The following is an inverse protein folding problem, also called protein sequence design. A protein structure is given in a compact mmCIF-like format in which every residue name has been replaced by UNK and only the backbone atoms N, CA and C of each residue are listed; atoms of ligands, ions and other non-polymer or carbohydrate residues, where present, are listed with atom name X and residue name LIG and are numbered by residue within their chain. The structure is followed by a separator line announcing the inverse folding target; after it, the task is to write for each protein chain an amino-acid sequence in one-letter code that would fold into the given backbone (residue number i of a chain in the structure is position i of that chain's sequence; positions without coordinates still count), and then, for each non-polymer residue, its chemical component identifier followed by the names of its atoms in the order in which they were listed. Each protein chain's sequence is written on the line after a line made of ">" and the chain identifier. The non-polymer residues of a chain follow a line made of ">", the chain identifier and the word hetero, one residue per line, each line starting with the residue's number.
data_IF_052326270224
#
_entry.id   IF_052326270224
#
_cell.length_a   1.000
_cell.length_b   1.000
_cell.length_c   1.000
_cell.angle_alpha   90.00
_cell.angle_beta   90.00
_cell.angle_gamma   90.00
#
_symmetry.space_group_name_H-M   'P 1'
#
loop_
_entity.id
_entity.type
_entity.pdbx_description
1 polymer ?
#
# COMPACT_ATOMS: atom_id res chain seq x y z
N UNK A 1 -22.06 -0.84 22.34
CA UNK A 1 -21.38 1.07 23.04
C UNK A 1 -21.11 -0.21 24.54
N UNK A 2 -22.33 -0.31 25.36
CA UNK A 2 -22.17 -0.98 26.74
C UNK A 2 -20.82 -1.90 26.65
N UNK A 3 -20.34 -2.56 25.86
CA UNK A 3 -19.23 -3.43 26.05
C UNK A 3 -18.21 -2.88 25.40
N UNK A 4 -18.11 -1.49 24.83
CA UNK A 4 -17.07 -1.07 24.56
C UNK A 4 -16.51 -0.24 25.61
N UNK A 5 -17.25 0.83 26.11
CA UNK A 5 -17.04 1.78 26.88
C UNK A 5 -16.07 1.26 28.16
N UNK A 6 -16.73 0.13 28.66
CA UNK A 6 -15.60 -0.47 30.00
C UNK A 6 -14.09 -1.17 29.45
N UNK A 7 -14.63 -1.56 28.03
CA UNK A 7 -12.89 -2.19 27.01
C UNK A 7 -12.09 -0.57 27.57
N UNK A 8 -12.54 0.45 27.44
CA UNK A 8 -11.47 1.32 27.56
C UNK A 8 -11.32 2.36 28.84
N UNK A 9 -12.10 1.56 29.76
CA UNK A 9 -12.08 2.25 31.06
C UNK A 9 -12.43 3.61 30.88
N UNK A 10 -13.97 3.68 30.31
CA UNK A 10 -14.85 5.04 30.59
C UNK A 10 -15.93 4.42 30.81
N UNK A 11 -17.50 5.08 31.40
CA UNK A 11 -18.41 5.39 31.46
C UNK A 11 -19.22 4.83 30.14
N UNK A 12 -20.64 4.15 29.73
CA UNK A 12 -20.84 4.17 28.67
C UNK A 12 -21.78 5.84 28.30
N UNK A 13 -22.31 6.27 29.54
CA UNK A 13 -22.90 7.93 29.03
C UNK A 13 -21.69 8.93 28.73
N UNK A 14 -20.90 8.48 29.29
CA UNK A 14 -19.60 9.27 28.55
C UNK A 14 -19.16 9.23 26.89
N UNK A 15 -19.32 8.20 26.44
CA UNK A 15 -19.22 7.80 25.09
C UNK A 15 -20.43 8.06 24.55
N UNK A 16 -21.32 8.16 24.74
CA UNK A 16 -22.80 8.53 24.12
C UNK A 16 -22.92 9.85 24.01
N UNK A 17 -22.05 10.54 24.73
CA UNK A 17 -21.62 11.98 24.18
C UNK A 17 -21.21 12.59 23.62
N UNK A 18 -20.43 11.84 22.71
CA UNK A 18 -19.52 11.92 21.57
C UNK A 18 -19.92 11.02 20.61
N UNK A 19 -20.48 10.13 20.98
CA UNK A 19 -20.97 9.00 19.65
C UNK A 19 -22.60 8.66 19.78
N UNK A 20 -23.22 8.42 18.77
CA UNK A 20 -24.81 8.17 19.20
C UNK A 20 -24.62 6.99 19.13
N UNK A 21 -24.13 6.20 18.13
CA UNK A 21 -24.22 4.48 17.54
C UNK A 21 -22.89 4.03 17.77
N UNK A 22 -22.69 2.40 17.69
CA UNK A 22 -21.40 2.34 16.91
C UNK A 22 -21.25 2.24 15.98
N UNK A 23 -22.07 2.34 15.10
CA UNK A 23 -21.42 2.72 13.53
C UNK A 23 -20.82 4.27 12.95
N UNK A 24 -21.51 4.78 14.48
CA UNK A 24 -20.78 6.46 14.43
C UNK A 24 -19.20 6.29 15.23
N UNK A 25 -18.76 5.15 15.66
CA UNK A 25 -17.65 5.28 16.52
C UNK A 25 -16.88 4.47 15.00
N UNK A 26 -17.40 3.55 14.68
CA UNK A 26 -16.35 2.46 13.16
C UNK A 26 -16.16 3.76 12.74
N UNK A 27 -17.43 4.34 12.09
CA UNK A 27 -17.33 5.58 11.03
C UNK A 27 -16.14 6.80 11.26
N UNK A 28 -16.20 6.98 12.57
CA UNK A 28 -14.82 7.77 13.24
C UNK A 28 -13.62 7.18 13.05
N UNK A 29 -12.96 5.88 13.37
CA UNK A 29 -11.91 4.78 13.24
C UNK A 29 -11.62 4.52 11.73
N UNK A 30 -12.55 4.67 11.30
CA UNK A 30 -12.13 4.69 9.55
C UNK A 30 -11.80 6.04 9.24
N UNK A 31 -12.03 7.19 9.64
CA UNK A 31 -11.91 8.37 9.09
C UNK A 31 -10.46 8.76 9.21
N UNK A 32 -10.10 8.46 10.99
CA UNK A 32 -9.03 8.12 11.13
C UNK A 32 -7.78 7.88 10.70
N UNK A 33 -8.20 6.37 10.65
CA UNK A 33 -6.90 5.63 9.62
C UNK A 33 -6.94 6.21 8.53
N UNK A 34 -7.46 6.77 8.13
CA UNK A 34 -7.52 7.25 6.14
C UNK A 34 -6.96 8.32 7.04
N UNK A 35 -7.12 9.60 7.71
CA UNK A 35 -6.15 10.83 7.51
C UNK A 35 -4.92 10.44 7.82
N UNK A 36 -4.69 9.72 8.98
CA UNK A 36 -3.10 9.46 9.01
C UNK A 36 -2.41 8.51 8.18
N UNK A 37 -2.98 7.97 7.35
CA UNK A 37 -2.30 7.18 6.48
C UNK A 37 -2.09 8.41 5.31
N UNK A 38 -3.32 9.19 4.79
CA UNK A 38 -3.16 10.55 3.87
C UNK A 38 -1.82 11.22 4.24
N UNK A 39 -1.84 11.48 5.47
CA UNK A 39 -0.82 12.73 6.23
C UNK A 39 0.52 11.98 6.42
N UNK A 40 0.70 10.44 6.63
CA UNK A 40 2.36 9.86 6.32
C UNK A 40 2.70 10.06 5.09
N UNK A 41 1.86 10.04 3.55
CA UNK A 41 1.76 9.69 2.12
C UNK A 41 2.26 10.94 2.06
N UNK A 42 1.74 12.28 1.94
CA UNK A 42 1.79 13.11 1.82
C UNK A 42 3.10 13.55 2.49
N UNK A 43 3.68 13.03 3.52
CA UNK A 43 5.23 13.48 3.98
C UNK A 43 6.29 13.09 3.21
N UNK A 44 5.77 11.96 2.53
CA UNK A 44 6.82 11.02 1.80
C UNK A 44 6.31 11.55 0.29
N UNK A 45 5.70 12.55 0.08
CA UNK A 45 5.38 12.83 -1.58
C UNK A 45 4.90 11.23 -2.35
N UNK A 46 3.98 11.05 -1.86
CA UNK A 46 3.25 9.71 -2.47
C UNK A 46 1.80 10.42 -2.39
N UNK A 47 1.05 9.91 -3.02
CA UNK A 47 -0.40 10.75 -2.78
C UNK A 47 -1.87 9.35 -3.91
N UNK A 48 -1.56 8.50 -3.05
CA UNK A 48 -2.29 7.28 -3.04
C UNK A 48 -4.19 6.94 -3.83
N UNK A 49 -4.05 8.88 -3.60
CA UNK A 49 -5.81 9.00 -4.38
C UNK A 49 -5.90 9.61 -5.48
N UNK A 50 -4.73 10.44 -5.85
CA UNK A 50 -4.26 10.92 -7.28
C UNK A 50 -3.04 10.13 -7.92
N UNK A 51 -3.37 9.61 -8.91
CA UNK A 51 -2.17 8.62 -9.47
C UNK A 51 -1.30 9.83 -10.41
N UNK A 52 -1.87 10.79 -10.55
CA UNK A 52 -1.20 11.90 -11.47
C UNK A 52 -0.69 13.02 -11.15
N UNK A 53 -0.82 13.12 -9.60
CA UNK A 53 -0.03 13.74 -8.98
C UNK A 53 1.20 13.15 -8.55
N UNK A 54 1.15 11.81 -8.69
CA UNK A 54 2.28 11.15 -9.01
C UNK A 54 3.39 10.72 -9.56
N UNK A 55 2.70 11.51 -11.24
CA UNK A 55 3.25 11.16 -12.41
C UNK A 55 4.79 11.43 -11.96
N UNK A 56 5.23 12.92 -11.50
CA UNK A 56 5.98 13.64 -11.68
C UNK A 56 6.95 13.28 -10.34
N UNK A 57 6.52 12.19 -9.39
CA UNK A 57 7.44 12.38 -8.32
C UNK A 57 7.89 10.80 -8.35
N UNK A 58 7.17 10.22 -9.23
CA UNK A 58 7.84 8.49 -9.68
C UNK A 58 8.39 9.24 -11.14
N UNK A 59 8.56 10.27 -12.01
CA UNK A 59 9.26 10.34 -13.24
C UNK A 59 11.01 10.60 -13.19
N UNK A 60 11.68 9.66 -13.69
CA UNK A 60 13.37 9.42 -12.94
C UNK A 60 13.36 9.38 -11.27
N UNK A 61 12.57 8.67 -10.95
CA UNK A 61 13.18 8.49 -9.27
C UNK A 61 14.14 7.68 -10.03
N UNK A 62 15.22 7.20 -8.65
CA UNK A 62 16.25 6.27 -8.94
C UNK A 62 15.66 4.92 -8.43
N UNK A 63 16.35 3.83 -8.22
CA UNK A 63 15.79 2.81 -8.16
C UNK A 63 15.94 2.62 -6.09
N UNK A 64 17.34 3.29 -5.83
CA UNK A 64 17.61 3.15 -4.45
C UNK A 64 15.94 4.43 -3.53
N UNK A 65 15.85 5.36 -4.30
CA UNK A 65 14.41 6.24 -4.11
C UNK A 65 13.06 5.34 -3.71
N UNK A 66 12.94 4.90 -4.76
CA UNK A 66 11.54 3.62 -4.85
C UNK A 66 11.68 2.88 -3.69
N UNK A 67 12.83 2.11 -3.80
CA UNK A 67 12.61 1.13 -2.72
C UNK A 67 12.33 1.82 -1.25
N UNK A 68 13.60 2.80 -1.00
CA UNK A 68 13.05 3.63 0.11
C UNK A 68 11.79 3.97 0.57
N UNK A 69 11.19 4.12 -0.38
CA UNK A 69 9.62 5.08 -0.44
C UNK A 69 8.49 4.17 -0.10
N UNK A 70 8.54 2.91 -0.50
CA UNK A 70 8.09 1.49 -0.56
C UNK A 70 8.35 1.07 0.57
N UNK A 71 9.66 0.41 1.30
CA UNK A 71 9.84 0.41 2.88
C UNK A 71 8.86 1.76 3.65
N UNK A 72 9.15 2.87 3.86
CA UNK A 72 8.70 3.69 4.59
C UNK A 72 7.27 3.58 4.34
N UNK A 73 6.48 3.15 3.77
CA UNK A 73 5.09 3.08 3.42
C UNK A 73 4.64 1.43 4.16
N UNK A 74 5.09 0.91 4.14
CA UNK A 74 4.90 -1.16 4.19
C UNK A 74 5.24 -0.75 6.01
N UNK A 75 6.52 -0.21 6.49
CA UNK A 75 6.99 0.32 7.89
C UNK A 75 5.68 0.86 8.48
N UNK A 76 5.38 1.95 7.96
CA UNK A 76 4.01 2.74 8.23
C UNK A 76 3.13 1.79 8.65
N UNK A 77 2.56 1.47 7.57
CA UNK A 77 1.38 0.23 7.59
C UNK A 77 1.63 -0.66 8.64
N UNK A 78 2.31 -1.01 8.87
CA UNK A 78 2.76 -2.35 9.78
C UNK A 78 2.71 -2.04 11.32
N UNK A 79 3.36 -0.84 11.37
CA UNK A 79 3.81 0.01 12.76
C UNK A 79 3.15 1.03 13.26
N UNK A 80 2.23 1.94 12.18
CA UNK A 80 0.83 2.82 12.94
C UNK A 80 0.15 1.96 13.81
N UNK A 81 -0.13 2.10 14.77
CA UNK A 81 -1.29 1.46 16.17
C UNK A 81 -2.72 1.08 15.26
N UNK A 82 -2.92 2.66 14.75
CA UNK A 82 -4.53 2.25 14.26
C UNK A 82 -4.24 1.99 13.13
N UNK A 83 -3.79 2.16 12.37
CA UNK A 83 -3.50 1.62 10.53
C UNK A 83 -3.59 -0.10 10.62
N UNK A 84 -2.50 -0.82 11.33
CA UNK A 84 -2.25 -1.80 11.75
C UNK A 84 -3.61 -2.67 12.71
N UNK A 85 -3.83 -1.65 13.64
CA UNK A 85 -4.90 -2.60 13.97
C UNK A 85 -6.54 -2.52 13.60
N UNK A 86 -6.64 -1.29 12.41
CA UNK A 86 -7.81 -1.23 11.82
C UNK A 86 -8.07 -2.51 10.74
N UNK A 87 -6.64 -2.87 10.11
CA UNK A 87 -6.47 -4.05 8.97
C UNK A 87 -6.83 -5.00 9.82
N UNK A 88 -5.51 -5.17 10.94
CA UNK A 88 -6.05 -6.89 11.68
C UNK A 88 -7.69 -7.17 11.63
N UNK A 89 -8.34 -5.85 12.26
CA UNK A 89 -9.85 -6.32 12.57
C UNK A 89 -10.74 -6.45 11.07
N UNK A 90 -10.60 -5.59 10.27
CA UNK A 90 -10.89 -5.96 8.58
C UNK A 90 -10.71 -7.41 8.22
N UNK A 91 -9.38 -7.63 8.54
CA UNK A 91 -9.04 -8.97 8.37
C UNK A 91 -9.45 -9.91 8.76
N UNK A 92 -10.40 -10.17 10.00
CA UNK A 92 -10.95 -10.84 11.29
C UNK A 92 -12.63 -10.58 10.65
N UNK A 93 -12.88 -9.55 10.48
CA UNK A 93 -14.18 -9.05 10.20
C UNK A 93 -14.96 -9.54 8.76
N UNK A 94 -14.05 -9.35 8.04
CA UNK A 94 -14.39 -9.64 6.50
C UNK A 94 -15.27 -10.38 6.25
N UNK A 95 -15.14 -12.51 6.48
CA UNK A 95 -15.64 -13.56 6.68
C UNK A 95 -16.83 -13.25 7.26
N UNK A 96 -17.49 -12.37 7.78
CA UNK A 96 -18.62 -12.21 8.50
C UNK A 96 -19.97 -11.43 8.54
N UNK A 97 -19.09 -10.48 7.94
CA UNK A 97 -20.01 -9.16 7.69
C UNK A 97 -19.38 -9.03 5.95
N UNK A 98 -20.69 -8.87 5.18
CA UNK A 98 -20.41 -8.54 3.51
C UNK A 98 -19.76 -6.97 3.80
N UNK A 99 -20.43 -6.32 4.32
CA UNK A 99 -19.95 -4.44 4.15
C UNK A 99 -18.42 -4.46 4.57
N UNK A 100 -17.68 -5.22 5.44
CA UNK A 100 -16.42 -5.38 5.71
C UNK A 100 -15.78 -6.00 5.04
N UNK A 101 -16.39 -7.00 4.20
CA UNK A 101 -15.63 -7.97 3.11
C UNK A 101 -15.59 -6.85 2.17
N UNK A 102 -16.67 -6.02 1.36
CA UNK A 102 -16.47 -4.92 0.29
C UNK A 102 -15.49 -3.73 0.83
N UNK A 103 -15.45 -3.39 2.19
CA UNK A 103 -14.61 -2.30 2.34
C UNK A 103 -13.02 -2.61 2.31
N UNK A 104 -12.61 -3.94 2.78
CA UNK A 104 -11.52 -4.55 2.78
C UNK A 104 -11.17 -4.54 1.38
N UNK A 105 -12.06 -5.47 0.49
CA UNK A 105 -11.44 -5.55 -0.74
C UNK A 105 -11.36 -4.15 -1.54
N UNK A 106 -12.11 -3.63 -1.14
CA UNK A 106 -11.80 -1.91 -1.74
C UNK A 106 -10.18 -1.50 -1.22
N UNK A 107 -10.42 -1.03 -0.12
CA UNK A 107 -9.16 -0.56 0.60
C UNK A 107 -8.05 -1.14 0.35
N UNK A 108 -7.70 -2.33 0.69
CA UNK A 108 -6.10 -2.86 0.41
C UNK A 108 -6.06 -3.78 -1.01
N UNK A 109 -6.93 -4.22 -1.43
CA UNK A 109 -6.40 -4.95 -2.93
C UNK A 109 -7.07 -3.81 -4.26
N UNK A 110 -8.29 -3.85 -4.51
CA UNK A 110 -8.67 -3.39 -5.38
C UNK A 110 -8.24 -1.61 -5.53
N UNK A 111 -8.43 -1.07 -4.98
CA UNK A 111 -7.81 0.73 -4.83
C UNK A 111 -5.99 0.70 -5.12
N UNK A 112 -5.68 0.01 -4.47
CA UNK A 112 -3.97 -0.21 -4.52
C UNK A 112 -3.60 -1.04 -6.00
N UNK A 113 -4.35 -1.59 -6.54
CA UNK A 113 -4.01 -2.08 -8.20
C UNK A 113 -4.80 -0.52 -9.13
N UNK A 114 -5.72 0.10 -8.73
CA UNK A 114 -6.00 0.95 -9.52
C UNK A 114 -5.62 2.08 -9.67
N UNK A 115 -5.01 2.30 -8.56
CA UNK A 115 -3.96 3.50 -8.21
C UNK A 115 -2.65 3.19 -9.05
N UNK A 116 -1.87 1.81 -9.21
CA UNK A 116 -0.78 2.09 -9.63
C UNK A 116 -0.96 1.59 -11.22
N UNK A 117 -2.38 0.60 -11.57
CA UNK A 117 -2.49 1.16 -13.15
C UNK A 117 -2.57 2.43 -13.64
N UNK A 118 -3.19 3.14 -12.84
CA UNK A 118 -3.47 4.78 -13.60
C UNK A 118 -2.19 5.83 -13.57
N UNK A 119 -1.53 5.41 -12.36
CA UNK A 119 0.08 5.90 -12.37
C UNK A 119 1.21 5.04 -13.35
N UNK A 120 1.12 3.74 -13.57
CA UNK A 120 1.53 3.25 -14.60
C UNK A 120 1.70 3.50 -16.09
N UNK A 121 0.05 3.62 -16.84
CA UNK A 121 -0.37 4.49 -17.20
C UNK A 121 0.25 5.50 -17.70
N UNK A 122 0.60 6.22 -16.99
CA UNK A 122 0.90 7.63 -17.03
C UNK A 122 2.61 7.65 -17.25
N UNK A 123 3.05 6.76 -16.38
CA UNK A 123 4.44 6.34 -16.58
C UNK A 123 4.91 6.03 -17.90
N UNK A 124 4.40 4.93 -18.69
CA UNK A 124 4.09 4.11 -19.57
C UNK A 124 4.12 5.27 -20.87
N UNK A 125 2.87 6.27 -20.94
CA UNK A 125 2.85 7.22 -21.74
C UNK A 125 4.20 8.35 -22.06
N UNK A 126 4.71 8.75 -20.43
CA UNK A 126 5.92 9.35 -20.43
C UNK A 126 6.56 8.69 -21.29
N UNK A 127 6.85 7.90 -21.16
CA UNK A 127 8.38 6.54 -21.48
C UNK A 127 9.10 6.54 -20.77
N UNK A 128 8.78 7.17 -19.06
CA UNK A 128 9.13 6.34 -17.96
C UNK A 128 9.54 4.92 -17.52
N UNK A 129 8.59 4.57 -17.91
CA UNK A 129 8.48 3.19 -17.88
C UNK A 129 8.11 1.95 -19.83
N UNK A 130 8.88 0.96 -19.41
CA UNK A 130 8.16 -0.17 -20.63
C UNK A 130 7.08 -0.64 -20.25
N UNK A 131 6.14 -1.57 -21.17
CA UNK A 131 5.41 -2.20 -20.50
C UNK A 131 3.92 -1.96 -21.47
N UNK A 132 3.00 -2.92 -21.58
CA UNK A 132 2.27 -2.82 -22.69
C UNK A 132 0.40 -2.48 -21.99
N UNK A 133 0.24 -3.45 -20.90
CA UNK A 133 -0.79 -3.39 -20.39
C UNK A 133 -0.35 -2.56 -18.81
N UNK A 134 -0.87 -1.41 -18.39
CA UNK A 134 -0.83 -0.94 -17.51
C UNK A 134 -1.43 -1.81 -15.87
N UNK A 135 -2.55 -2.47 -16.13
CA UNK A 135 -3.91 -2.52 -15.37
C UNK A 135 -3.17 -4.59 -14.92
N UNK A 136 -2.29 -4.94 -15.71
CA UNK A 136 -1.22 -6.34 -15.89
C UNK A 136 -0.13 -5.99 -14.79
N UNK A 137 0.33 -4.55 -15.69
CA UNK A 137 2.00 -4.56 -14.07
C UNK A 137 1.63 -3.62 -13.27
N UNK A 138 0.18 -3.28 -13.08
CA UNK A 138 0.20 -2.75 -11.18
C UNK A 138 -0.53 -4.22 -10.31
N UNK A 139 -0.97 -5.57 -11.11
CA UNK A 139 -1.34 -6.49 -10.31
C UNK A 139 0.47 -7.13 -10.15
N UNK A 140 0.84 -7.16 -11.12
CA UNK A 140 2.37 -8.07 -10.75
C UNK A 140 3.14 -7.09 -9.57
N UNK A 141 3.15 -5.97 -9.87
CA UNK A 141 3.72 -4.83 -8.69
C UNK A 141 3.03 -4.73 -7.19
N UNK A 142 1.86 -5.23 -7.18
CA UNK A 142 1.12 -5.15 -6.13
C UNK A 142 0.89 -6.34 -5.13
N UNK A 143 0.36 -7.57 -6.11
CA UNK A 143 0.56 -8.93 -5.83
C UNK A 143 1.10 -9.01 -4.40
N UNK A 144 2.46 -9.41 -4.98
CA UNK A 144 3.62 -9.14 -3.86
C UNK A 144 3.68 -8.77 -3.00
N UNK A 145 3.09 -7.18 -2.73
CA UNK A 145 3.35 -5.86 -1.93
C UNK A 145 1.95 -6.51 -0.42
N UNK A 146 0.79 -6.84 -1.16
CA UNK A 146 -0.06 -7.44 -0.48
C UNK A 146 0.45 -8.87 0.25
N UNK A 147 0.78 -9.99 -0.52
CA UNK A 147 1.14 -11.19 0.54
C UNK A 147 2.37 -10.76 1.33
N UNK A 148 3.37 -9.67 1.31
CA UNK A 148 4.40 -9.88 2.46
C UNK A 148 3.46 -8.93 3.60
N UNK A 149 3.06 -8.34 3.34
CA UNK A 149 2.27 -7.34 4.64
C UNK A 149 1.03 -8.32 5.06
N UNK A 150 0.51 -9.61 3.84
CA UNK A 150 -0.48 -10.52 5.20
C UNK A 150 0.46 -11.39 6.07
N UNK A 151 1.63 -12.10 5.12
CA UNK A 151 2.44 -12.65 6.06
C UNK A 151 3.07 -12.24 7.21
N UNK A 152 3.57 -11.00 7.20
CA UNK A 152 4.08 -9.62 8.52
C UNK A 152 2.50 -10.13 9.35
N UNK A 153 1.42 -9.53 9.17
CA UNK A 153 0.01 -9.58 10.53
C UNK A 153 -0.30 -10.60 10.68
N UNK A 154 0.74 -11.96 10.27
CA UNK A 154 0.19 -13.24 10.88
C UNK A 154 1.39 -13.67 11.19
N UNK A 155 2.54 -13.62 11.18
CA UNK A 155 3.81 -13.62 11.57
C UNK A 155 4.69 -12.68 12.00
N UNK A 156 4.64 -12.06 12.74
CA UNK A 156 5.41 -10.58 13.37
C UNK A 156 6.69 -10.91 12.94
N UNK A 157 7.43 -11.98 13.81
CA UNK A 157 8.87 -12.54 13.45
C UNK A 157 9.52 -12.79 12.37
N UNK A 158 9.05 -12.79 10.86
CA UNK A 158 9.01 -12.77 9.86
C UNK A 158 9.08 -11.36 9.34
N UNK A 159 8.96 -10.32 9.81
CA UNK A 159 8.77 -8.57 9.00
C UNK A 159 10.17 -8.34 8.39
N UNK A 160 11.70 -8.81 9.12
CA UNK A 160 12.93 -8.52 8.58
C UNK A 160 12.94 -9.39 6.97
N UNK A 161 12.55 -10.94 6.58
CA UNK A 161 12.66 -11.25 5.45
C UNK A 161 11.62 -10.69 4.80
N UNK A 162 10.19 -10.45 5.31
CA UNK A 162 9.12 -10.14 3.89
C UNK A 162 9.85 -8.83 3.68
N UNK A 163 10.27 -7.63 4.62
CA UNK A 163 10.98 -6.41 4.11
C UNK A 163 12.01 -6.66 2.63
N UNK A 164 12.72 -7.62 3.06
CA UNK A 164 14.08 -7.83 2.68
C UNK A 164 13.67 -8.81 0.88
N UNK A 165 12.49 -9.40 1.09
CA UNK A 165 11.98 -9.51 -0.20
C UNK A 165 11.04 -8.48 -1.55
N UNK A 166 10.23 -7.79 -0.02
CA UNK A 166 10.10 -6.76 -0.71
C UNK A 166 10.55 -6.04 -1.56
N UNK A 167 12.00 -5.39 -1.07
CA UNK A 167 12.70 -4.94 -1.30
C UNK A 167 13.45 -5.44 -2.63
N UNK A 168 13.54 -6.58 -2.59
CA UNK A 168 14.03 -7.11 -3.74
C UNK A 168 13.20 -7.00 -4.83
N UNK A 169 11.99 -6.98 -4.95
CA UNK A 169 10.73 -7.24 -5.74
C UNK A 169 11.12 -5.74 -6.42
N UNK A 170 10.72 -4.57 -5.90
CA UNK A 170 10.47 -3.22 -6.23
C UNK A 170 11.84 -3.12 -7.10
N UNK A 171 13.12 -3.64 -6.46
CA UNK A 171 14.10 -3.11 -7.34
C UNK A 171 13.99 -4.01 -8.82
N UNK A 172 13.33 -5.16 -8.54
CA UNK A 172 13.22 -5.68 -9.63
C UNK A 172 12.86 -5.44 -11.00
N UNK A 173 11.19 -5.19 -10.02
CA UNK A 173 10.39 -4.31 -11.39
C UNK A 173 10.57 -3.20 -11.71
N UNK A 174 11.78 -2.57 -11.02
CA UNK A 174 12.33 -1.18 -11.56
C UNK A 174 13.16 -1.55 -12.44
N UNK A 175 13.97 -2.13 -12.21
CA UNK A 175 14.98 -3.17 -13.46
C UNK A 175 14.53 -3.51 -14.38
N UNK A 176 13.62 -4.14 -14.63
CA UNK A 176 12.57 -4.95 -15.74
C UNK A 176 11.92 -3.74 -16.19
N UNK A 177 11.28 -2.84 -15.70
CA UNK A 177 10.36 -1.78 -16.82
C UNK A 177 10.77 -0.77 -17.13
N UNK A 178 12.17 -0.06 -16.71
CA UNK A 178 13.13 0.99 -16.61
C UNK A 178 14.12 1.06 -17.98
N UNK A 179 13.47 1.74 -19.01
CA UNK A 179 13.98 1.78 -20.28
C UNK A 179 15.52 2.26 -19.91
N UNK A 180 15.79 2.76 -19.41
CA UNK A 180 17.53 2.97 -19.19
C UNK A 180 18.35 1.96 -18.79
N UNK A 181 17.85 0.89 -18.26
CA UNK A 181 18.22 -0.39 -17.44
C UNK A 181 18.23 -1.52 -18.97
N UNK A 182 17.38 -1.54 -19.66
CA UNK A 182 16.97 -2.30 -20.59
C UNK A 182 18.16 -2.34 -21.78
N UNK A 183 18.32 -0.93 -22.23
CA UNK A 183 19.19 -0.58 -23.08
C UNK A 183 21.01 -0.92 -22.49
N UNK A 184 21.15 -1.11 -21.61
CA UNK A 184 22.35 -1.66 -20.55
C UNK A 184 22.67 -3.06 -20.55
N UNK A 185 21.44 -3.77 -20.72
CA UNK A 185 21.73 -5.32 -20.76
C UNK A 185 21.97 -5.33 -22.27
N UNK A 186 21.38 -5.04 -22.57
CA UNK A 186 21.82 -5.25 -24.69
C UNK A 186 23.19 -4.71 -25.25
N UNK A 187 24.03 -4.14 -24.74
CA UNK A 187 25.40 -4.18 -24.64
C UNK A 187 25.98 -4.65 -24.25
N UNK A 188 25.80 -5.58 -22.63
CA UNK A 188 26.65 -6.25 -22.24
C UNK A 188 26.39 -7.89 -22.82
N UNK A 189 24.65 -7.88 -23.41
CA UNK A 189 25.09 -9.28 -24.30
C UNK A 189 25.60 -9.24 -25.47
N UNK A 190 25.79 -8.11 -25.91
CA UNK A 190 26.19 -8.44 -27.50
C UNK A 190 27.66 -8.72 -27.98
N UNK A 191 28.58 -8.41 -26.93
CA UNK A 191 29.88 -8.66 -26.33
C UNK A 191 30.41 -9.93 -26.26
N UNK A 192 29.47 -11.11 -26.07
CA UNK A 192 29.87 -12.26 -25.77
C UNK A 192 30.16 -13.00 -27.16
N UNK A 193 30.05 -12.75 -28.09
CA UNK A 193 30.26 -13.15 -29.62
C UNK A 193 31.38 -12.79 -30.32
N UNK A 194 32.27 -13.00 -30.13
CA UNK A 194 33.67 -12.12 -30.80
C UNK A 194 34.98 -12.91 -30.87
#
# INVERSE_FOLDING_TARGET
>A
VERVAPAVGIKAPSLYKHFKSKQEIFDAIVAETYRRYDTFTDGIDVHVSESKADEKVFDGISEEMLAKKVRQLIEYSLHDEYVSRFRRMMTIEQFRNAEFAAMYSERYLERLVRYHAGLFRALIKSGTIIGEDPDTLALEYVAPVVLMVEICDRQPEREAECLKRLEAHVRNFYRTYSPHMVKTVEKRGGKRDG
#
